data_IF_887014775916
#
_entry.id   IF_887014775916
#
_cell.length_a   1.000
_cell.length_b   1.000
_cell.length_c   1.000
_cell.angle_alpha   90.00
_cell.angle_beta   90.00
_cell.angle_gamma   90.00
#
_symmetry.space_group_name_H-M   'P 1'
#
loop_
_entity.id
_entity.type
_entity.pdbx_description
1 polymer ?
#
# COMPACT_ATOMS: atom_id res chain seq x y z
N UNK A 1 -2.13 -37.22 -54.81
CA UNK A 1 -2.11 -36.09 -53.81
C UNK A 1 -3.49 -35.32 -53.43
N UNK A 2 -4.24 -36.46 -53.22
CA UNK A 2 -5.35 -36.07 -52.35
C UNK A 2 -5.19 -36.38 -50.46
N UNK A 3 -4.94 -37.54 -50.33
CA UNK A 3 -4.63 -37.99 -48.99
C UNK A 3 -4.20 -37.30 -48.01
N UNK A 4 -3.24 -36.76 -48.40
CA UNK A 4 -2.17 -35.83 -47.51
C UNK A 4 -2.98 -34.39 -47.47
N UNK A 5 -3.94 -34.11 -48.04
CA UNK A 5 -5.12 -32.90 -48.42
C UNK A 5 -5.87 -32.74 -47.24
N UNK A 6 -6.94 -34.47 -47.22
CA UNK A 6 -7.91 -34.82 -46.63
C UNK A 6 -7.44 -34.85 -45.13
N UNK A 7 -6.56 -35.27 -44.41
CA UNK A 7 -5.90 -35.59 -43.14
C UNK A 7 -5.79 -34.49 -42.82
N UNK A 8 -4.94 -32.83 -43.34
CA UNK A 8 -4.93 -31.85 -42.83
C UNK A 8 -6.16 -31.20 -42.44
N UNK A 9 -6.81 -31.11 -43.49
CA UNK A 9 -8.68 -30.81 -43.10
C UNK A 9 -9.11 -31.67 -41.85
N UNK A 10 -9.05 -32.69 -41.23
CA UNK A 10 -9.53 -33.02 -40.26
C UNK A 10 -8.84 -32.83 -38.67
N UNK A 11 -7.84 -32.36 -38.97
CA UNK A 11 -7.14 -32.06 -37.52
C UNK A 11 -6.82 -30.73 -37.72
N UNK A 12 -6.93 -29.73 -38.13
CA UNK A 12 -7.41 -28.38 -37.91
C UNK A 12 -8.07 -27.83 -36.86
N UNK A 13 -9.94 -28.30 -37.26
CA UNK A 13 -10.55 -28.07 -36.70
C UNK A 13 -10.24 -28.59 -34.75
N UNK A 14 -9.53 -29.97 -34.88
CA UNK A 14 -9.01 -30.33 -33.38
C UNK A 14 -7.65 -29.61 -33.02
N UNK A 15 -7.02 -28.89 -33.74
CA UNK A 15 -6.11 -28.25 -32.79
C UNK A 15 -6.29 -26.93 -32.57
N UNK A 16 -7.77 -26.38 -32.90
CA UNK A 16 -8.40 -24.93 -32.76
C UNK A 16 -8.86 -25.20 -31.68
N UNK A 17 -9.63 -26.65 -31.22
CA UNK A 17 -9.86 -26.42 -30.15
C UNK A 17 -9.02 -26.71 -28.67
N UNK A 18 -7.76 -26.90 -29.31
CA UNK A 18 -6.90 -27.00 -27.83
C UNK A 18 -6.19 -25.82 -27.66
N UNK A 19 -6.08 -24.59 -28.43
CA UNK A 19 -6.15 -23.37 -28.45
C UNK A 19 -6.57 -22.28 -27.61
N UNK A 20 -8.04 -23.25 -26.82
CA UNK A 20 -8.81 -21.87 -26.28
C UNK A 20 -9.12 -22.06 -24.77
N UNK A 21 -7.98 -22.52 -24.26
CA UNK A 21 -7.94 -22.88 -22.81
C UNK A 21 -6.51 -22.82 -22.03
N UNK A 22 -5.77 -21.27 -22.33
CA UNK A 22 -5.00 -20.79 -21.30
C UNK A 22 -5.53 -19.91 -20.86
N UNK A 23 -6.84 -20.98 -20.08
CA UNK A 23 -7.15 -20.28 -18.83
C UNK A 23 -5.96 -19.67 -17.53
N UNK A 24 -5.08 -18.73 -17.62
CA UNK A 24 -4.65 -18.17 -16.74
C UNK A 24 -5.15 -18.41 -15.14
N UNK A 25 -4.73 -19.68 -14.97
CA UNK A 25 -4.68 -19.44 -13.24
C UNK A 25 -4.19 -18.81 -13.14
N UNK A 26 -4.75 -17.60 -12.23
CA UNK A 26 -3.90 -16.16 -11.26
C UNK A 26 -2.68 -16.91 -10.44
N UNK A 27 -1.72 -16.63 -10.79
CA UNK A 27 -0.68 -16.69 -10.09
C UNK A 27 -0.59 -16.48 -8.67
N UNK A 28 0.07 -17.24 -7.39
CA UNK A 28 -0.02 -16.47 -6.24
C UNK A 28 1.03 -15.31 -6.00
N UNK A 29 0.40 -15.19 -5.07
CA UNK A 29 1.21 -14.01 -4.70
C UNK A 29 2.45 -14.54 -3.94
N UNK A 30 3.95 -13.52 -4.43
CA UNK A 30 5.53 -13.92 -4.63
C UNK A 30 5.96 -14.33 -5.71
N UNK A 31 5.11 -15.24 -7.06
CA UNK A 31 5.40 -15.83 -8.16
C UNK A 31 5.49 -14.27 -8.97
N UNK A 32 6.24 -15.14 -10.22
CA UNK A 32 6.50 -14.31 -11.10
C UNK A 32 5.27 -13.91 -12.13
N UNK A 33 5.24 -12.32 -12.66
CA UNK A 33 4.16 -11.89 -13.36
C UNK A 33 5.13 -10.98 -14.37
N UNK A 34 4.03 -11.20 -15.29
CA UNK A 34 4.30 -10.41 -16.49
C UNK A 34 3.16 -9.22 -17.05
N UNK A 35 1.65 -9.23 -16.15
CA UNK A 35 1.07 -8.45 -16.34
C UNK A 35 0.17 -8.36 -14.67
N UNK A 36 -0.51 -7.40 -14.10
CA UNK A 36 -1.18 -7.16 -13.02
C UNK A 36 -2.74 -8.33 -13.50
N UNK A 37 -3.17 -8.57 -14.51
CA UNK A 37 -4.17 -9.33 -14.89
C UNK A 37 -4.07 -11.13 -14.38
N UNK A 38 -2.13 -11.25 -14.56
CA UNK A 38 -1.85 -12.49 -14.41
C UNK A 38 -2.29 -12.92 -12.62
N UNK A 39 -2.19 -11.87 -12.04
CA UNK A 39 -2.67 -12.05 -10.23
C UNK A 39 -3.36 -11.84 -9.89
N UNK A 40 -4.76 -10.86 -10.59
CA UNK A 40 -6.38 -11.07 -10.25
C UNK A 40 -7.11 -11.61 -10.44
N UNK A 41 -6.37 -12.72 -11.03
CA UNK A 41 -7.45 -14.13 -11.74
C UNK A 41 -7.65 -14.88 -10.84
N UNK A 42 -6.90 -15.32 -9.63
CA UNK A 42 -7.42 -16.01 -8.59
C UNK A 42 -6.92 -15.19 -6.86
N UNK A 43 -6.63 -14.26 -6.94
CA UNK A 43 -6.40 -13.41 -5.66
C UNK A 43 -6.61 -11.76 -5.73
N UNK A 44 -7.67 -11.58 -5.25
CA UNK A 44 -8.05 -10.27 -5.04
C UNK A 44 -6.94 -9.71 -4.33
N UNK A 45 -7.41 -7.99 -4.38
CA UNK A 45 -6.31 -7.16 -3.88
C UNK A 45 -4.98 -7.25 -4.12
N UNK A 46 -4.36 -7.80 -5.26
CA UNK A 46 -2.96 -8.24 -5.73
C UNK A 46 -2.42 -7.59 -7.05
N UNK A 47 -1.35 -6.82 -7.20
CA UNK A 47 -0.76 -5.94 -8.57
C UNK A 47 0.57 -6.71 -8.79
N UNK A 48 0.67 -6.84 -10.04
CA UNK A 48 2.16 -7.02 -10.55
C UNK A 48 3.20 -5.93 -10.17
N UNK A 49 3.91 -6.11 -9.16
CA UNK A 49 4.91 -4.94 -9.12
C UNK A 49 6.17 -5.97 -9.20
N UNK A 50 7.42 -5.46 -9.53
CA UNK A 50 8.42 -5.75 -9.62
C UNK A 50 8.82 -6.97 -10.42
N UNK A 51 8.14 -7.40 -11.25
CA UNK A 51 7.73 -8.93 -11.82
C UNK A 51 7.59 -9.75 -11.26
N UNK A 52 6.82 -9.64 -9.82
CA UNK A 52 6.37 -10.26 -9.34
C UNK A 52 4.33 -10.06 -8.83
N UNK A 53 4.09 -10.86 -8.38
CA UNK A 53 2.33 -10.84 -7.73
C UNK A 53 2.66 -10.52 -6.24
N UNK A 54 1.75 -9.19 -5.86
CA UNK A 54 2.51 -8.65 -4.51
C UNK A 54 1.01 -8.09 -4.15
N UNK A 55 0.51 -8.02 -3.00
CA UNK A 55 -0.63 -7.75 -2.39
C UNK A 55 -0.58 -5.81 -2.46
N UNK A 56 -1.53 -5.26 -3.17
CA UNK A 56 -1.51 -3.83 -3.14
C UNK A 56 -1.21 -2.81 -1.99
N UNK A 57 -0.87 -2.07 -2.36
CA UNK A 57 -0.46 -1.09 -1.22
C UNK A 57 -1.18 -1.05 -0.15
N UNK A 58 -2.63 -1.22 0.40
CA UNK A 58 -3.30 -0.89 1.02
C UNK A 58 -3.70 -2.20 1.66
N UNK A 59 -3.48 -3.42 1.60
CA UNK A 59 -3.36 -4.78 1.92
C UNK A 59 -2.04 -5.48 2.03
N UNK A 60 -1.83 -6.52 2.92
CA UNK A 60 -0.55 -7.05 2.98
C UNK A 60 -1.32 -9.17 3.26
N UNK A 61 -0.31 -9.49 2.57
CA UNK A 61 0.18 -11.04 2.77
C UNK A 61 -0.36 -11.73 3.88
N UNK A 62 -1.25 -12.58 4.19
CA UNK A 62 -1.12 -13.95 4.43
C UNK A 62 -1.39 -14.64 4.17
N UNK A 63 -0.57 -15.62 4.20
CA UNK A 63 0.05 -16.94 3.38
C UNK A 63 -0.39 -16.33 1.67
N UNK A 64 -1.84 -17.05 1.34
CA UNK A 64 -2.00 -17.02 -0.24
C UNK A 64 -3.20 -15.79 -0.56
N UNK A 65 -3.20 -14.82 0.24
CA UNK A 65 -4.28 -14.24 0.60
C UNK A 65 -4.12 -12.40 0.92
N UNK A 66 -4.41 -11.61 -0.34
CA UNK A 66 -4.20 -9.82 0.89
C UNK A 66 -5.11 -9.48 1.45
N UNK A 67 -4.94 -9.30 2.75
CA UNK A 67 -6.11 -8.91 3.88
C UNK A 67 -6.01 -7.17 3.62
N UNK A 68 -6.79 -6.71 4.57
CA UNK A 68 -6.65 -5.33 4.49
C UNK A 68 -5.53 -4.74 5.71
N UNK A 69 -5.04 -3.91 5.22
CA UNK A 69 -3.88 -3.61 6.48
C UNK A 69 -5.25 -2.21 7.57
N UNK A 70 -4.91 -2.52 9.03
CA UNK A 70 -5.19 -1.45 9.72
C UNK A 70 -4.91 -0.37 9.85
N UNK A 71 -6.56 0.77 9.61
CA UNK A 71 -6.40 2.11 10.02
C UNK A 71 -5.79 2.82 11.39
N UNK A 72 -5.42 4.04 10.78
CA UNK A 72 -4.71 4.57 12.24
C UNK A 72 -5.63 4.62 13.40
N UNK A 73 -5.04 4.80 14.58
CA UNK A 73 -5.57 4.50 15.87
C UNK A 73 -6.46 2.93 16.05
N UNK A 74 -6.58 1.97 15.13
CA UNK A 74 -7.11 0.68 15.10
C UNK A 74 -5.79 -0.29 15.83
N UNK A 75 -6.52 -1.10 16.89
CA UNK A 75 -5.12 -2.40 17.12
C UNK A 75 -4.63 -2.81 16.24
N UNK A 76 -3.23 -3.29 16.23
CA UNK A 76 -2.02 -3.47 15.49
C UNK A 76 -0.73 -4.66 16.27
N UNK A 77 -0.79 -5.27 15.26
CA UNK A 77 0.28 -6.36 15.97
C UNK A 77 1.66 -6.38 14.70
N UNK A 78 2.36 -7.75 15.01
CA UNK A 78 3.38 -7.97 14.19
C UNK A 78 2.97 -8.74 13.03
N UNK A 79 1.60 -9.19 12.87
CA UNK A 79 0.89 -9.98 11.80
C UNK A 79 -0.41 -8.99 11.58
N UNK A 80 -0.40 -7.66 11.82
CA UNK A 80 -1.66 -7.22 11.32
C UNK A 80 -0.92 -5.10 11.45
N UNK A 81 -0.30 -5.15 9.80
CA UNK A 81 0.26 -4.13 9.59
C UNK A 81 -0.49 -2.94 9.98
N UNK A 82 -0.09 -1.45 9.49
CA UNK A 82 -1.01 0.35 9.65
C UNK A 82 -1.17 0.32 7.52
N UNK A 83 -2.30 0.31 7.83
CA UNK A 83 -2.31 1.47 6.48
C UNK A 83 -1.39 2.31 6.15
N UNK A 84 -1.51 3.42 6.68
CA UNK A 84 -0.33 4.34 6.64
C UNK A 84 1.01 4.11 6.38
N UNK A 85 1.94 4.41 5.42
CA UNK A 85 3.32 3.99 5.19
C UNK A 85 4.65 4.94 6.27
N UNK A 86 3.35 6.09 7.14
CA UNK A 86 4.23 6.86 7.26
C UNK A 86 3.73 6.26 9.03
N UNK A 87 3.18 5.65 9.31
CA UNK A 87 2.77 4.94 10.39
C UNK A 87 3.69 3.84 11.12
N UNK A 88 3.90 3.62 12.35
CA UNK A 88 4.62 2.56 13.00
C UNK A 88 2.86 1.58 14.09
N UNK A 89 3.65 0.50 14.60
CA UNK A 89 2.88 -0.03 15.15
C UNK A 89 2.88 -0.04 16.95
N UNK A 90 2.20 0.83 17.68
CA UNK A 90 2.91 0.31 19.02
C UNK A 90 1.21 -0.10 19.80
N UNK A 91 0.98 -0.95 19.70
CA UNK A 91 -0.42 -1.82 20.23
C UNK A 91 -1.33 -0.87 19.32
N UNK A 92 -1.34 0.67 18.55
CA UNK A 92 -2.49 0.55 17.90
C UNK A 92 -1.33 2.05 16.76
N UNK A 93 -2.35 1.51 15.78
CA UNK A 93 -1.42 2.71 14.32
C UNK A 93 -0.84 3.99 14.58
N UNK A 94 0.03 4.32 14.97
CA UNK A 94 0.63 5.62 15.19
C UNK A 94 1.56 6.16 14.44
N UNK A 95 1.18 7.04 14.09
CA UNK A 95 2.16 8.16 13.34
C UNK A 95 3.76 7.98 13.82
N UNK A 96 4.92 7.59 13.16
CA UNK A 96 6.13 8.22 12.94
C UNK A 96 6.58 9.45 13.76
N UNK A 97 7.82 9.41 14.29
CA UNK A 97 8.03 10.97 15.02
C UNK A 97 8.09 12.23 14.26
N UNK A 98 7.99 12.23 13.08
CA UNK A 98 8.02 13.11 11.99
C UNK A 98 6.61 13.64 11.00
N UNK A 99 5.44 12.93 12.03
CA UNK A 99 4.21 12.78 11.24
C UNK A 99 3.22 12.77 11.94
N UNK A 100 2.19 13.70 12.15
CA UNK A 100 0.93 13.66 13.26
C UNK A 100 -0.09 13.24 12.14
N UNK A 101 -1.18 12.64 12.74
CA UNK A 101 -2.39 12.31 12.73
C UNK A 101 -3.19 13.73 12.18
N UNK A 102 -3.94 13.66 11.11
CA UNK A 102 -4.72 14.94 10.69
C UNK A 102 -6.16 14.54 11.04
N UNK A 103 -6.87 15.07 11.98
CA UNK A 103 -7.67 14.56 12.46
C UNK A 103 -9.09 15.14 11.08
N UNK A 104 -8.74 16.17 10.54
CA UNK A 104 -9.65 16.48 9.80
C UNK A 104 -9.60 15.96 8.03
N UNK A 105 -8.32 15.15 7.81
CA UNK A 105 -8.58 14.70 6.23
C UNK A 105 -8.29 13.00 6.55
N UNK A 106 -8.99 11.89 5.86
CA UNK A 106 -8.67 10.98 5.54
C UNK A 106 -7.79 9.71 6.76
N UNK A 107 -7.92 10.55 7.71
CA UNK A 107 -7.15 9.65 9.25
C UNK A 107 -5.65 9.06 8.52
N UNK A 108 -5.11 9.96 7.84
CA UNK A 108 -3.25 9.72 7.27
C UNK A 108 -2.56 10.90 8.29
N UNK A 109 -0.98 10.15 7.87
CA UNK A 109 -0.17 10.54 8.97
C UNK A 109 0.12 11.51 7.64
N UNK A 110 0.41 13.19 8.06
CA UNK A 110 1.09 14.19 7.47
C UNK A 110 2.26 14.46 7.92
N UNK A 111 3.21 15.01 7.46
CA UNK A 111 4.42 15.62 7.70
C UNK A 111 4.07 16.67 8.99
N UNK A 112 5.19 16.93 10.00
CA UNK A 112 4.96 17.24 11.28
C UNK A 112 5.50 18.90 10.75
N UNK A 113 4.92 19.93 11.01
CA UNK A 113 4.92 20.87 10.99
C UNK A 113 5.99 22.21 11.32
N UNK A 114 7.04 22.68 10.94
CA UNK A 114 8.43 23.35 11.43
C UNK A 114 7.83 24.67 12.08
N UNK A 115 8.96 24.99 13.62
CA UNK A 115 8.71 26.30 13.74
C UNK A 115 8.05 27.73 12.75
N UNK A 116 7.49 28.86 13.11
CA UNK A 116 6.73 29.83 12.36
C UNK A 116 5.92 29.26 11.69
N UNK A 117 5.39 27.91 10.81
CA UNK A 117 4.29 28.08 10.49
C UNK A 117 3.45 27.39 10.73
N UNK A 118 2.02 27.64 10.26
CA UNK A 118 0.69 27.84 10.88
C UNK A 118 0.48 26.43 10.97
N UNK A 119 0.03 26.64 12.40
CA UNK A 119 -0.32 25.06 12.87
C UNK A 119 -1.50 24.03 12.34
N UNK A 120 -1.18 22.82 12.16
CA UNK A 120 -2.24 22.16 11.51
C UNK A 120 -3.55 21.60 12.62
N UNK A 121 -4.35 20.77 12.25
CA UNK A 121 -4.94 20.08 13.38
C UNK A 121 -5.38 18.45 13.65
N UNK A 122 -4.69 18.09 14.91
CA UNK A 122 -4.80 19.27 16.19
C UNK A 122 -3.48 20.02 16.23
N UNK A 123 -4.04 20.83 16.77
CA UNK A 123 -3.07 22.47 16.84
C UNK A 123 -1.53 21.70 17.58
N UNK A 124 -1.30 20.93 18.94
CA UNK A 124 -0.08 20.75 19.60
C UNK A 124 0.77 19.76 18.78
N UNK A 125 -0.15 18.65 18.24
CA UNK A 125 0.41 17.42 17.51
C UNK A 125 0.92 17.61 16.20
N UNK A 126 0.36 18.52 15.64
CA UNK A 126 0.73 19.33 14.33
C UNK A 126 2.11 19.99 13.63
N UNK A 127 2.82 19.98 15.13
CA UNK A 127 4.01 20.68 15.04
C UNK A 127 5.20 19.41 15.35
N UNK A 128 6.04 19.96 15.00
CA UNK A 128 7.65 18.87 15.43
C UNK A 128 7.58 18.44 16.90
N UNK A 129 8.30 17.28 16.81
CA UNK A 129 9.03 17.04 18.43
C UNK A 129 9.61 18.09 19.08
N UNK A 130 9.03 18.53 19.97
CA UNK A 130 9.67 19.56 21.33
C UNK A 130 9.30 21.03 20.74
N UNK A 131 8.38 21.38 20.08
CA UNK A 131 7.68 22.05 19.42
C UNK A 131 5.84 22.20 19.70
N UNK A 132 5.29 23.48 20.15
CA UNK A 132 3.58 23.37 20.27
C UNK A 132 3.25 24.73 19.65
N UNK A 133 1.59 24.34 19.54
CA UNK A 133 1.25 25.78 18.53
C UNK A 133 0.62 26.50 19.62
N UNK A 134 1.28 27.94 19.55
CA UNK A 134 1.27 29.19 20.50
C UNK A 134 -0.40 29.15 19.87
N UNK A 135 -0.67 30.80 20.83
CA UNK A 135 -2.17 31.43 20.90
C UNK A 135 -2.38 31.90 19.46
N UNK A 136 -1.23 32.56 18.95
CA UNK A 136 -1.39 33.03 17.49
C UNK A 136 -1.51 32.01 16.37
N UNK A 137 -1.44 30.63 16.56
CA UNK A 137 -1.86 29.61 15.77
C UNK A 137 -0.45 29.41 14.73
N UNK A 138 1.20 29.73 15.39
CA UNK A 138 2.08 29.24 14.92
C UNK A 138 3.11 28.23 15.71
N UNK A 139 3.58 27.32 15.14
CA UNK A 139 4.49 25.71 15.60
C UNK A 139 5.46 27.08 16.20
N UNK A 140 6.09 26.82 17.59
CA UNK A 140 7.03 27.37 17.81
C UNK A 140 7.66 26.04 19.35
N UNK A 141 9.41 26.63 18.95
CA UNK A 141 10.26 25.65 19.80
C UNK A 141 9.44 25.77 21.59
N UNK A 142 9.82 24.25 22.10
CA UNK A 142 9.40 24.12 23.38
C UNK A 142 10.86 25.23 24.13
N UNK A 143 11.23 25.30 25.17
CA UNK A 143 11.78 26.30 25.86
C UNK A 143 13.07 25.75 26.18
N UNK A 144 14.55 25.99 25.28
CA UNK A 144 15.36 25.15 25.62
C UNK A 144 15.65 24.00 24.25
N UNK A 145 14.98 24.43 23.24
CA UNK A 145 15.20 23.71 22.02
C UNK A 145 14.98 24.73 20.64
N UNK A 146 15.47 24.08 19.73
CA UNK A 146 16.26 25.69 18.81
C UNK A 146 15.67 24.53 17.53
N UNK A 147 15.15 25.20 16.43
CA UNK A 147 14.90 24.84 15.44
C UNK A 147 15.88 24.59 13.78
N UNK A 148 16.14 23.38 13.60
CA UNK A 148 17.64 23.38 12.69
C UNK A 148 17.12 22.57 11.70
N UNK A 149 16.88 23.18 10.38
CA UNK A 149 16.42 22.69 8.97
C UNK A 149 18.19 21.43 8.39
N UNK A 150 17.87 20.52 8.83
CA UNK A 150 18.61 19.87 8.34
C UNK A 150 18.13 19.30 6.67
N UNK A 151 18.76 19.33 5.57
CA UNK A 151 18.63 19.72 4.49
C UNK A 151 19.16 18.21 3.78
#
# INVERSE_FOLDING_TARGET
MGYLYTVVLLILPLIALYFQFAVSAGVPVGEACTNTSNCTDNIANTECKGGKCQCVITHYQIKNTCVDKVALGASCNATMPCLDTNSKCEKTCVCKDSFYKDTTSDSKCKPSIYPNVTCGTPKNESCVVNAYCNSTSFCVCEIGFTATKTS
#
